data_IF_941768278534
#
_entry.id   IF_941768278534
#
_cell.length_a   1.000
_cell.length_b   1.000
_cell.length_c   1.000
_cell.angle_alpha   90.00
_cell.angle_beta   90.00
_cell.angle_gamma   90.00
#
_symmetry.space_group_name_H-M   'P 1'
#
loop_
_entity.id
_entity.type
_entity.pdbx_description
1 polymer ?
#
# COMPACT_ATOMS: atom_id res chain seq x y z
N UNK A 1 -4.15 -21.03 9.79
CA UNK A 1 -3.95 -21.05 8.48
C UNK A 1 -1.95 -21.27 8.56
N UNK A 2 -1.22 -22.70 7.87
CA UNK A 2 0.21 -22.78 7.99
C UNK A 2 1.07 -21.51 7.34
N UNK A 3 2.21 -21.63 7.31
CA UNK A 3 2.92 -20.52 6.70
C UNK A 3 3.12 -20.45 5.33
N UNK A 4 2.76 -21.39 5.03
CA UNK A 4 3.00 -21.78 3.30
C UNK A 4 1.29 -20.59 2.75
N UNK A 5 0.53 -21.08 3.05
CA UNK A 5 -1.05 -20.47 2.74
C UNK A 5 -1.17 -18.58 2.92
N UNK A 6 -0.31 -18.25 3.99
CA UNK A 6 -0.09 -17.00 4.23
C UNK A 6 0.85 -15.86 3.66
N UNK A 7 2.17 -17.04 3.21
CA UNK A 7 2.85 -16.30 2.30
C UNK A 7 2.20 -16.15 1.10
N UNK A 8 1.55 -17.02 0.12
CA UNK A 8 0.91 -17.14 -1.05
C UNK A 8 -0.23 -16.10 -0.91
N UNK A 9 -1.05 -16.09 0.46
CA UNK A 9 -2.02 -14.57 0.73
C UNK A 9 -1.37 -13.77 0.28
N UNK A 10 -0.25 -13.25 1.26
CA UNK A 10 0.76 -11.86 0.94
C UNK A 10 0.55 -11.69 -0.34
N UNK A 11 1.75 -12.59 -1.33
CA UNK A 11 1.99 -12.31 -2.69
C UNK A 11 0.61 -12.02 -3.00
N UNK A 12 -0.70 -12.55 -2.92
CA UNK A 12 -1.49 -12.08 -3.99
C UNK A 12 -2.49 -10.85 -3.53
N UNK A 13 -2.07 -10.80 -2.00
CA UNK A 13 -2.32 -9.23 -1.98
C UNK A 13 -1.52 -7.91 -2.76
N UNK A 14 -0.06 -8.34 -3.00
CA UNK A 14 0.71 -7.41 -3.29
C UNK A 14 0.26 -7.36 -4.93
N UNK A 15 0.01 -8.33 -5.82
CA UNK A 15 -0.39 -8.21 -6.85
C UNK A 15 -1.61 -7.61 -7.15
N UNK A 16 -2.96 -7.62 -5.68
CA UNK A 16 -3.89 -6.96 -6.11
C UNK A 16 -3.45 -5.08 -5.87
N UNK A 17 -2.47 -4.96 -5.34
CA UNK A 17 -2.11 -3.47 -5.10
C UNK A 17 -1.18 -3.24 -6.60
N UNK A 18 -1.13 -3.92 -7.26
CA UNK A 18 -0.14 -3.18 -8.80
C UNK A 18 -1.24 -3.73 -9.62
N UNK A 19 -2.77 -4.58 -9.45
CA UNK A 19 -3.90 -4.20 -10.23
C UNK A 19 -4.12 -3.01 -10.21
N UNK A 20 -4.10 -2.26 -9.07
CA UNK A 20 -5.22 -1.27 -8.37
C UNK A 20 -5.25 -0.06 -9.49
N UNK A 21 -6.32 1.12 -9.73
CA UNK A 21 -6.31 1.87 -10.46
C UNK A 21 -5.98 3.00 -10.07
N UNK A 22 -5.38 3.28 -8.89
CA UNK A 22 -4.85 3.80 -8.04
C UNK A 22 -3.46 3.69 -7.91
N UNK A 23 -2.20 4.41 -8.09
CA UNK A 23 -1.10 3.62 -7.65
C UNK A 23 -0.65 3.28 -6.38
N UNK A 24 -0.24 2.52 -5.69
CA UNK A 24 0.51 2.17 -4.29
C UNK A 24 1.85 3.35 -4.48
N UNK A 25 2.07 4.13 -3.24
CA UNK A 25 3.03 5.13 -3.01
C UNK A 25 4.43 3.86 -2.32
N UNK A 26 5.02 4.42 -2.96
CA UNK A 26 6.69 3.37 -2.55
C UNK A 26 6.93 4.44 -1.30
N UNK A 27 6.62 5.31 -1.28
CA UNK A 27 7.52 6.05 0.24
C UNK A 27 6.22 6.67 1.38
N UNK A 28 6.41 7.50 2.20
CA UNK A 28 5.44 8.38 2.98
C UNK A 28 6.02 9.51 2.36
N UNK A 29 7.35 10.28 1.94
CA UNK A 29 7.52 11.17 1.27
C UNK A 29 6.71 11.41 -0.10
N UNK A 30 6.72 10.58 -0.70
CA UNK A 30 5.96 10.78 -1.89
C UNK A 30 3.82 11.26 -1.50
N UNK A 31 3.75 10.58 -0.82
CA UNK A 31 2.33 11.27 -0.06
C UNK A 31 2.19 12.08 0.51
N UNK A 32 3.01 12.91 1.08
CA UNK A 32 3.67 14.14 1.59
C UNK A 32 3.37 15.25 0.66
N UNK A 33 4.60 14.93 -0.46
CA UNK A 33 4.64 15.71 -1.52
C UNK A 33 3.49 16.42 -2.58
N UNK A 34 2.54 14.62 -2.51
CA UNK A 34 1.41 14.94 -3.02
C UNK A 34 0.45 15.97 -2.69
N UNK A 35 0.15 15.72 -1.53
CA UNK A 35 -0.41 16.19 -0.44
C UNK A 35 -0.71 18.14 -0.32
N UNK A 36 1.19 18.20 -0.81
CA UNK A 36 1.04 19.92 -0.53
C UNK A 36 1.15 20.09 -1.66
N UNK A 37 1.47 19.29 -2.98
CA UNK A 37 0.95 19.55 -4.38
C UNK A 37 -0.85 19.91 -4.76
N UNK A 38 -1.04 19.00 -4.14
CA UNK A 38 -2.23 18.65 -4.36
C UNK A 38 -3.68 19.93 -3.88
N UNK A 39 -2.85 20.82 -2.33
CA UNK A 39 -3.72 22.14 -2.19
C UNK A 39 -5.28 21.25 -1.52
N UNK A 40 -5.30 20.33 -1.40
CA UNK A 40 -6.87 19.94 -1.21
C UNK A 40 -7.53 19.81 -2.47
N UNK A 41 -7.14 19.93 -3.63
CA UNK A 41 -7.85 19.33 -4.91
C UNK A 41 -7.90 18.68 -5.36
N UNK A 42 -8.13 17.22 -4.42
CA UNK A 42 -8.03 15.97 -5.13
C UNK A 42 -8.27 14.60 -4.08
N UNK A 43 -8.71 15.15 -2.93
CA UNK A 43 -8.69 14.09 -1.48
C UNK A 43 -9.07 12.83 -1.34
N UNK A 44 -10.21 12.56 -2.32
CA UNK A 44 -10.26 11.38 -2.84
C UNK A 44 -9.09 10.22 -3.47
N UNK A 45 -8.44 10.86 -4.29
CA UNK A 45 -7.34 10.17 -4.79
C UNK A 45 -5.72 10.22 -3.85
N UNK A 46 -5.39 10.90 -2.98
CA UNK A 46 -4.79 11.11 -2.12
C UNK A 46 -5.29 10.13 -0.97
N UNK A 47 -6.70 10.38 -0.09
CA UNK A 47 -7.27 8.74 0.67
C UNK A 47 -7.33 7.76 -0.08
N UNK A 48 -6.79 7.35 -1.24
CA UNK A 48 -6.70 6.10 -1.51
C UNK A 48 -5.46 5.42 -1.81
N UNK A 49 -4.51 6.46 -2.05
CA UNK A 49 -3.18 6.24 -1.85
C UNK A 49 -2.78 6.22 -0.66
N UNK A 50 -3.46 6.59 0.07
CA UNK A 50 -2.87 6.48 1.47
C UNK A 50 -3.61 4.75 2.06
N UNK A 51 -4.32 4.83 1.43
CA UNK A 51 -4.95 4.00 2.22
C UNK A 51 -4.20 2.44 1.58
N UNK A 52 -3.55 2.49 0.40
CA UNK A 52 -2.89 1.65 -0.51
C UNK A 52 -1.91 1.30 0.02
N UNK A 53 -0.96 2.46 0.80
CA UNK A 53 0.31 2.67 1.18
C UNK A 53 0.15 1.83 2.84
N UNK A 54 -0.69 2.47 3.43
CA UNK A 54 -0.88 1.82 4.79
C UNK A 54 -1.30 0.62 4.93
N UNK A 55 -2.12 -0.34 3.76
CA UNK A 55 -2.31 -1.35 3.23
C UNK A 55 -0.83 -2.38 3.10
N UNK A 56 -0.10 -1.86 2.25
CA UNK A 56 1.30 -2.13 1.66
C UNK A 56 2.33 -2.36 3.10
N UNK A 57 2.55 -1.61 3.95
CA UNK A 57 3.18 -1.56 5.25
C UNK A 57 3.01 -2.27 6.21
N UNK A 58 1.38 -3.13 5.88
CA UNK A 58 0.80 -4.02 6.80
C UNK A 58 1.63 -5.35 6.22
N UNK A 59 1.17 -5.79 5.16
CA UNK A 59 1.80 -6.81 4.42
C UNK A 59 3.04 -7.24 4.65
N UNK A 60 4.15 -5.88 4.49
CA UNK A 60 5.28 -6.14 4.25
C UNK A 60 6.11 -5.88 5.82
N UNK A 61 5.44 -5.53 6.86
CA UNK A 61 5.68 -6.50 8.53
C UNK A 61 4.89 -7.14 8.78
N UNK A 62 3.75 -7.94 7.98
CA UNK A 62 4.07 -9.33 8.02
C UNK A 62 4.82 -10.44 7.50
N UNK A 63 5.33 -10.23 6.72
CA UNK A 63 6.14 -10.63 5.75
C UNK A 63 7.51 -10.80 6.53
N UNK A 64 7.98 -9.60 7.01
CA UNK A 64 9.26 -9.64 7.76
C UNK A 64 9.19 -10.62 9.53
N UNK A 65 7.72 -10.82 9.70
CA UNK A 65 7.26 -11.48 10.78
C UNK A 65 7.52 -12.86 10.80
N UNK A 66 7.68 -13.10 9.74
CA UNK A 66 7.78 -14.42 8.93
C UNK A 66 9.60 -14.78 8.58
N UNK A 67 10.13 -14.31 8.36
CA UNK A 67 11.34 -14.12 8.21
C UNK A 67 12.49 -14.94 9.01
#
# INVERSE_FOLDING_TARGET
>A
MNAERLEEYIKNEFKMLDRGIVATPQTREYLESFAQANHGAMDILLMQMSMNFGYKLALENLQDLQS
#
